data_IF_135643482828
#
_entry.id   IF_135643482828
#
_cell.length_a   1.000
_cell.length_b   1.000
_cell.length_c   1.000
_cell.angle_alpha   90.00
_cell.angle_beta   90.00
_cell.angle_gamma   90.00
#
_symmetry.space_group_name_H-M   'P 1'
#
loop_
_entity.id
_entity.type
_entity.pdbx_description
1 polymer ?
#
# COMPACT_ATOMS: atom_id res chain seq x y z
N UNK A 1 -0.41 -32.61 23.22
CA UNK A 1 -1.90 -31.87 23.65
C UNK A 1 -2.19 -30.61 24.67
N UNK A 2 -2.17 -29.91 23.98
CA UNK A 2 -2.48 -28.62 24.54
C UNK A 2 -4.29 -28.40 24.05
N UNK A 3 -4.79 -27.92 25.10
CA UNK A 3 -6.20 -28.15 25.00
C UNK A 3 -6.67 -26.89 24.42
N UNK A 4 -6.84 -26.89 23.27
CA UNK A 4 -7.41 -25.60 22.33
C UNK A 4 -8.52 -24.70 23.16
N UNK A 5 -9.08 -24.64 24.53
CA UNK A 5 -10.35 -23.94 25.06
C UNK A 5 -10.34 -23.17 24.10
N UNK A 6 -11.61 -23.13 22.72
CA UNK A 6 -11.84 -22.18 21.34
C UNK A 6 -13.16 -21.18 22.86
N UNK A 7 -12.55 -20.20 23.27
CA UNK A 7 -13.18 -19.21 24.27
C UNK A 7 -14.87 -19.53 23.11
N UNK A 8 -16.00 -19.34 23.25
CA UNK A 8 -17.48 -18.97 23.00
C UNK A 8 -17.20 -17.80 22.33
N UNK A 9 -17.23 -17.69 20.99
CA UNK A 9 -17.03 -16.22 20.71
C UNK A 9 -18.74 -15.04 21.34
N UNK A 10 -18.05 -14.31 21.27
CA UNK A 10 -19.26 -13.31 22.12
C UNK A 10 -19.69 -12.25 20.86
N UNK A 11 -21.18 -12.28 21.05
CA UNK A 11 -21.37 -11.10 19.73
C UNK A 11 -22.32 -10.12 20.53
N UNK A 12 -21.63 -8.89 19.97
CA UNK A 12 -22.82 -7.83 20.39
C UNK A 12 -23.39 -7.32 19.08
N UNK A 13 -24.92 -6.87 19.26
CA UNK A 13 -25.79 -6.47 18.05
C UNK A 13 -26.26 -5.31 18.45
N UNK A 14 -26.32 -4.16 17.15
CA UNK A 14 -27.24 -2.92 17.33
C UNK A 14 -28.50 -3.25 17.55
N UNK A 15 -29.18 -3.36 18.51
CA UNK A 15 -30.67 -3.28 18.66
C UNK A 15 -31.73 -2.11 18.32
N UNK A 16 -31.32 -1.01 18.50
CA UNK A 16 -31.69 0.74 18.41
C UNK A 16 -30.45 1.62 18.31
N UNK A 17 -30.50 2.44 17.84
CA UNK A 17 -29.96 3.50 17.69
C UNK A 17 -29.80 4.42 16.31
N UNK A 18 -28.89 4.74 15.57
CA UNK A 18 -28.84 5.42 14.78
C UNK A 18 -29.68 5.30 12.95
N UNK A 19 -30.43 5.78 12.96
CA UNK A 19 -31.84 5.56 11.48
C UNK A 19 -30.87 5.07 10.50
N UNK A 20 -29.64 5.39 10.28
CA UNK A 20 -28.50 5.54 8.80
C UNK A 20 -28.14 3.92 8.54
N UNK A 21 -27.69 3.86 7.56
CA UNK A 21 -27.07 2.49 7.53
C UNK A 21 -25.92 2.35 7.81
N UNK A 22 -25.32 1.08 7.90
CA UNK A 22 -23.99 0.74 8.74
C UNK A 22 -23.87 -0.17 9.89
N UNK A 23 -22.92 -0.76 9.73
CA UNK A 23 -22.75 -1.71 10.63
C UNK A 23 -22.14 -1.35 12.07
N UNK A 24 -21.80 -1.65 13.41
CA UNK A 24 -20.67 -1.29 14.07
C UNK A 24 -19.22 -1.32 13.37
N UNK A 25 -19.01 -2.06 13.16
CA UNK A 25 -17.38 -2.24 12.60
C UNK A 25 -17.69 -0.37 11.42
N UNK A 26 -18.75 -0.30 10.82
CA UNK A 26 -18.55 0.88 9.86
C UNK A 26 -18.46 1.98 10.89
N UNK A 27 -19.37 2.28 11.89
CA UNK A 27 -18.88 3.31 12.89
C UNK A 27 -17.74 3.30 13.20
N UNK A 28 -16.74 2.53 13.57
CA UNK A 28 -15.83 2.27 14.32
C UNK A 28 -14.65 2.98 13.41
N UNK A 29 -14.69 2.01 12.24
CA UNK A 29 -13.73 2.36 10.80
C UNK A 29 -14.29 4.00 10.73
N UNK A 30 -15.23 4.37 10.68
CA UNK A 30 -15.36 6.32 10.35
C UNK A 30 -15.26 7.22 11.34
N UNK A 31 -15.28 6.45 12.99
CA UNK A 31 -14.49 7.37 14.02
C UNK A 31 -12.98 7.19 13.90
N UNK A 32 -12.32 6.21 13.80
CA UNK A 32 -10.98 5.55 13.58
C UNK A 32 -10.28 6.70 12.58
N UNK A 33 -10.92 6.39 11.56
CA UNK A 33 -10.35 7.18 10.12
C UNK A 33 -10.54 8.81 10.50
N UNK A 34 -11.53 9.31 11.04
CA UNK A 34 -11.95 10.67 11.49
C UNK A 34 -10.78 11.30 12.75
N UNK A 35 -10.35 10.45 13.55
CA UNK A 35 -9.78 10.59 14.32
C UNK A 35 -8.02 10.21 14.13
N UNK A 36 -7.55 9.71 13.10
CA UNK A 36 -6.03 9.46 12.85
C UNK A 36 -5.77 10.77 11.31
N UNK A 37 -6.67 11.10 10.88
CA UNK A 37 -6.68 12.45 9.51
C UNK A 37 -6.73 13.57 10.90
N UNK A 38 -7.40 13.57 11.96
CA UNK A 38 -6.89 14.64 13.05
C UNK A 38 -5.45 14.92 13.83
N UNK A 39 -5.09 13.59 13.58
CA UNK A 39 -3.89 13.46 14.58
C UNK A 39 -2.57 14.44 13.56
N UNK A 40 -2.96 13.14 12.13
CA UNK A 40 -1.94 13.80 10.75
C UNK A 40 -1.86 15.11 10.28
N UNK A 41 -3.51 15.68 10.33
CA UNK A 41 -3.28 17.13 9.91
C UNK A 41 -2.64 17.87 11.30
N UNK A 42 -3.21 17.96 12.44
CA UNK A 42 -2.53 18.26 13.56
C UNK A 42 -0.27 18.22 13.84
N UNK A 43 -0.02 17.20 13.72
CA UNK A 43 1.38 16.52 13.39
C UNK A 43 1.97 17.51 12.39
N UNK A 44 1.22 17.59 11.67
CA UNK A 44 1.66 17.17 10.07
C UNK A 44 2.64 16.44 9.78
N UNK A 45 3.06 16.73 8.08
CA UNK A 45 4.54 15.71 7.72
C UNK A 45 5.70 15.50 8.38
N UNK A 46 6.13 16.64 8.88
CA UNK A 46 7.82 16.69 9.65
C UNK A 46 6.83 15.98 11.02
N UNK A 47 6.20 16.52 11.57
CA UNK A 47 6.02 16.26 12.95
C UNK A 47 5.34 14.62 13.13
N UNK A 48 4.63 13.90 12.05
CA UNK A 48 4.90 12.62 12.14
C UNK A 48 6.09 11.73 11.68
N UNK A 49 6.90 12.33 11.19
CA UNK A 49 8.56 11.99 10.48
C UNK A 49 8.97 11.85 11.58
N UNK A 50 8.81 13.14 12.83
CA UNK A 50 9.64 12.92 14.03
C UNK A 50 9.41 12.46 15.48
N UNK A 51 7.77 12.36 15.10
CA UNK A 51 7.53 10.90 16.37
C UNK A 51 7.76 9.63 16.14
N UNK A 52 7.75 9.00 14.45
CA UNK A 52 8.43 7.85 14.30
C UNK A 52 9.68 7.31 13.62
N UNK A 53 10.43 8.38 13.81
CA UNK A 53 11.83 8.38 14.04
C UNK A 53 12.55 7.38 13.88
N UNK A 54 12.52 6.58 15.40
CA UNK A 54 13.03 5.28 15.95
C UNK A 54 12.18 4.57 15.45
N UNK A 55 10.73 4.58 15.12
CA UNK A 55 10.36 3.32 14.38
C UNK A 55 10.92 2.88 13.25
N UNK A 56 10.90 4.10 12.27
CA UNK A 56 11.70 3.94 10.77
C UNK A 56 13.13 3.80 10.55
N UNK A 57 14.01 3.48 11.83
CA UNK A 57 15.34 3.38 11.85
C UNK A 57 15.30 2.25 12.68
N UNK A 58 14.47 1.75 12.99
CA UNK A 58 14.48 0.22 13.49
C UNK A 58 13.90 -0.78 12.00
N UNK A 59 12.90 -0.19 11.30
CA UNK A 59 12.31 -1.12 10.34
C UNK A 59 13.24 -0.87 9.59
N UNK A 60 13.87 0.33 8.98
CA UNK A 60 14.84 0.69 7.63
C UNK A 60 16.05 -0.79 8.39
N UNK A 61 16.51 -0.42 9.29
CA UNK A 61 17.47 -1.45 9.64
C UNK A 61 16.88 -2.83 9.65
N UNK A 62 15.81 -3.62 9.96
CA UNK A 62 15.55 -4.71 9.45
C UNK A 62 15.42 -5.05 8.12
N UNK A 63 14.77 -4.71 7.10
CA UNK A 63 14.80 -4.37 6.09
C UNK A 63 16.14 -4.31 4.97
N UNK A 64 16.94 -3.65 6.39
CA UNK A 64 18.45 -3.71 5.29
C UNK A 64 19.12 -4.72 5.50
N UNK A 65 18.94 -5.68 6.77
CA UNK A 65 19.96 -7.03 6.72
C UNK A 65 19.07 -7.92 6.44
N UNK A 66 17.40 -7.51 5.84
CA UNK A 66 17.01 -8.80 4.91
C UNK A 66 17.47 -9.19 3.81
N UNK A 67 17.64 -7.58 3.21
CA UNK A 67 18.27 -7.78 1.45
C UNK A 67 19.28 -8.09 1.95
N UNK A 68 20.22 -7.35 3.11
CA UNK A 68 22.16 -7.98 2.69
C UNK A 68 21.94 -9.45 3.09
N UNK A 69 20.79 -9.74 3.81
CA UNK A 69 21.34 -11.60 3.36
C UNK A 69 20.52 -12.35 2.35
N UNK A 70 19.60 -11.94 1.75
CA UNK A 70 19.29 -12.21 0.64
C UNK A 70 19.86 -12.86 -0.88
N UNK A 71 21.22 -12.74 -0.54
CA UNK A 71 22.43 -12.85 -2.21
C UNK A 71 21.16 -12.70 -3.00
N UNK A 72 20.21 -11.63 -3.04
CA UNK A 72 19.52 -10.91 -4.54
C UNK A 72 18.39 -11.72 -4.53
N UNK A 73 18.17 -12.53 -3.40
CA UNK A 73 16.75 -13.43 -3.77
C UNK A 73 15.95 -12.99 -3.26
N UNK A 74 14.33 -12.83 -3.85
CA UNK A 74 13.07 -12.05 -3.20
C UNK A 74 12.28 -13.62 -3.37
N UNK A 75 11.14 -12.81 -2.58
CA UNK A 75 9.84 -13.94 -2.56
C UNK A 75 8.78 -12.84 -2.74
N UNK A 76 7.81 -13.38 -3.77
CA UNK A 76 6.76 -12.44 -4.67
C UNK A 76 5.27 -12.69 -3.90
N UNK A 77 4.41 -11.59 -3.88
CA UNK A 77 3.32 -11.86 -3.60
C UNK A 77 2.06 -11.27 -4.60
N UNK A 78 0.87 -11.43 -4.50
CA UNK A 78 -0.09 -10.78 -6.06
C UNK A 78 -1.24 -10.20 -5.28
N UNK A 79 -1.59 -9.26 -4.61
CA UNK A 79 -2.81 -8.96 -4.52
C UNK A 79 -3.80 -8.27 -5.65
N UNK A 80 -4.99 -9.34 -5.83
CA UNK A 80 -5.70 -9.23 -7.29
C UNK A 80 -7.42 -8.10 -7.01
N UNK A 81 -7.45 -6.92 -7.07
CA UNK A 81 -8.55 -6.81 -7.46
C UNK A 81 -9.34 -6.11 -8.20
N UNK A 82 -10.50 -6.61 -8.54
CA UNK A 82 -11.67 -5.96 -9.64
C UNK A 82 -12.41 -4.87 -8.93
N UNK A 83 -12.56 -3.71 -10.03
CA UNK A 83 -12.94 -2.64 -9.97
C UNK A 83 -14.05 -2.58 -11.43
N UNK A 84 -15.65 -1.81 -10.37
CA UNK A 84 -16.48 -2.09 -11.85
C UNK A 84 -17.25 -0.10 -11.77
N UNK A 85 -17.40 0.07 -12.61
CA UNK A 85 -18.23 1.23 -12.83
C UNK A 85 -16.90 2.40 -13.09
N UNK A 86 -15.39 2.32 -12.84
CA UNK A 86 -14.74 3.12 -13.45
C UNK A 86 -13.64 2.30 -14.32
N UNK A 87 -13.03 2.78 -15.63
CA UNK A 87 -11.83 2.03 -16.12
C UNK A 87 -10.57 2.34 -15.60
N UNK A 88 -9.90 1.44 -16.15
CA UNK A 88 -8.40 1.69 -15.64
C UNK A 88 -7.72 3.23 -15.79
N UNK A 89 -8.14 3.86 -17.09
CA UNK A 89 -7.40 4.57 -17.08
C UNK A 89 -7.83 6.26 -16.61
N UNK A 90 -9.08 6.05 -16.30
CA UNK A 90 -9.42 7.22 -15.61
C UNK A 90 -9.14 7.01 -13.91
N UNK A 91 -9.13 6.00 -13.42
CA UNK A 91 -8.51 5.54 -12.76
C UNK A 91 -6.60 6.65 -12.55
N UNK A 92 -6.05 5.81 -13.23
CA UNK A 92 -4.75 6.00 -13.41
C UNK A 92 -4.44 7.71 -13.66
N UNK A 93 -5.68 8.42 -14.43
CA UNK A 93 -5.55 9.71 -14.15
C UNK A 93 -5.63 10.64 -12.90
N UNK A 94 -6.68 9.79 -12.57
CA UNK A 94 -7.07 10.06 -10.81
C UNK A 94 -5.73 10.33 -10.09
N UNK A 95 -5.33 8.53 -10.10
CA UNK A 95 -3.76 8.54 -9.36
C UNK A 95 -2.68 9.18 -9.82
N UNK A 96 -2.50 9.84 -11.12
CA UNK A 96 -0.96 10.82 -11.63
C UNK A 96 -1.82 11.90 -11.32
N UNK A 97 -2.64 12.39 -11.00
CA UNK A 97 -3.28 14.02 -10.45
C UNK A 97 -2.89 14.02 -9.00
N UNK A 98 -3.31 12.87 -8.02
CA UNK A 98 -3.22 12.86 -6.67
C UNK A 98 -1.28 12.87 -6.19
N UNK A 99 -0.76 12.53 -7.36
CA UNK A 99 0.28 11.86 -6.88
C UNK A 99 1.33 13.62 -7.16
N UNK A 100 1.15 14.36 -8.57
CA UNK A 100 1.41 15.25 -8.87
C UNK A 100 0.82 16.63 -7.78
N UNK A 101 -0.23 16.27 -7.02
CA UNK A 101 -0.57 17.82 -6.49
C UNK A 101 0.28 17.97 -5.00
N UNK A 102 0.44 19.26 -4.74
CA UNK A 102 1.27 19.33 -3.25
C UNK A 102 0.17 18.89 -2.04
N UNK A 103 -0.86 18.06 -1.55
CA UNK A 103 -1.93 17.85 -1.49
C UNK A 103 -2.09 16.70 -0.82
N UNK A 104 -1.05 15.49 -0.24
CA UNK A 104 -0.62 14.79 0.23
C UNK A 104 -2.44 13.87 0.74
N UNK A 105 -3.37 14.12 1.15
CA UNK A 105 -4.31 14.08 1.97
C UNK A 105 -4.97 12.67 0.99
N UNK A 106 -4.94 13.02 0.01
CA UNK A 106 -5.56 11.55 -0.98
C UNK A 106 -4.92 10.21 -0.79
N UNK A 107 -3.84 10.38 -0.47
CA UNK A 107 -2.56 9.37 -0.62
C UNK A 107 -2.92 8.76 0.75
N UNK A 108 -2.77 9.96 1.62
CA UNK A 108 -2.27 9.48 2.87
C UNK A 108 -3.91 8.66 3.84
N UNK A 109 -4.73 9.13 3.09
CA UNK A 109 -6.14 8.57 3.29
C UNK A 109 -6.76 7.13 3.12
N UNK A 110 -5.91 6.82 1.50
CA UNK A 110 -5.96 5.24 1.21
C UNK A 110 -5.64 4.04 2.28
N UNK A 111 -4.72 4.15 3.14
CA UNK A 111 -4.41 3.34 4.49
C UNK A 111 -4.41 3.83 5.49
N UNK A 112 -4.44 3.49 6.83
CA UNK A 112 -4.55 3.79 8.03
C UNK A 112 -2.67 4.02 8.53
N UNK A 113 -1.99 3.39 7.81
CA UNK A 113 -0.69 2.97 7.93
C UNK A 113 0.35 3.70 6.82
N UNK A 114 -0.34 4.69 6.20
CA UNK A 114 0.40 5.63 5.39
C UNK A 114 0.60 6.71 6.02
N UNK A 115 1.69 7.24 6.76
CA UNK A 115 2.64 8.41 7.42
C UNK A 115 2.60 9.27 6.85
N UNK A 116 3.40 9.04 5.62
CA UNK A 116 4.25 10.49 4.60
C UNK A 116 4.27 9.95 3.30
N UNK A 117 3.68 10.31 2.33
CA UNK A 117 3.53 9.84 0.80
C UNK A 117 4.11 11.16 0.11
N UNK A 118 5.04 11.59 -0.88
CA UNK A 118 5.36 12.92 -1.32
C UNK A 118 6.60 12.85 -2.05
N UNK A 119 6.90 13.61 -2.66
CA UNK A 119 8.56 13.88 -3.51
C UNK A 119 9.13 15.17 -2.18
N UNK A 120 10.34 14.77 -2.28
CA UNK A 120 11.77 15.40 -1.42
C UNK A 120 12.80 15.17 -2.73
N UNK A 121 14.04 15.90 -2.18
CA UNK A 121 15.12 16.23 -2.91
C UNK A 121 15.76 14.57 -3.42
N UNK A 122 15.55 13.56 -2.85
CA UNK A 122 15.82 12.49 -3.11
C UNK A 122 15.24 11.42 -4.14
N UNK A 123 13.51 11.76 -3.57
CA UNK A 123 12.64 11.64 -4.78
C UNK A 123 11.61 11.16 -4.00
N UNK A 124 10.63 10.31 -5.00
CA UNK A 124 9.34 9.92 -4.16
C UNK A 124 9.30 8.83 -2.65
N UNK A 125 9.22 9.64 -1.56
CA UNK A 125 9.44 9.09 -0.70
C UNK A 125 7.31 8.51 0.08
N UNK A 126 7.82 7.73 0.26
CA UNK A 126 7.04 6.47 1.24
C UNK A 126 7.35 6.09 2.53
N UNK A 127 6.65 6.69 3.65
CA UNK A 127 6.03 6.24 5.35
C UNK A 127 5.16 5.37 5.41
N UNK A 128 5.64 4.20 5.66
CA UNK A 128 4.47 3.15 6.20
C UNK A 128 5.18 1.96 6.72
N UNK A 129 3.65 1.09 7.07
CA UNK A 129 4.30 -0.20 7.52
C UNK A 129 4.38 -1.48 6.51
N UNK A 130 5.52 -2.06 6.59
CA UNK A 130 5.93 -3.29 5.62
C UNK A 130 5.90 -4.19 6.90
N UNK A 131 5.33 -5.08 6.91
CA UNK A 131 4.90 -5.53 7.90
C UNK A 131 4.48 -5.20 9.20
N UNK A 132 5.25 -5.69 10.08
CA UNK A 132 4.91 -4.70 11.75
C UNK A 132 6.24 -3.50 11.43
N UNK A 133 6.78 -3.38 10.67
CA UNK A 133 7.79 -2.22 10.63
C UNK A 133 7.33 -1.06 10.07
N UNK A 134 7.44 0.11 10.44
CA UNK A 134 7.33 1.54 9.62
C UNK A 134 8.87 1.53 9.27
N UNK A 135 8.66 1.65 8.11
CA UNK A 135 9.53 1.88 7.07
C UNK A 135 9.35 3.50 6.51
N UNK A 136 10.84 3.70 6.01
CA UNK A 136 10.80 5.22 5.23
C UNK A 136 11.56 4.54 4.03
N UNK A 137 11.20 4.42 2.68
CA UNK A 137 11.59 4.34 1.68
C UNK A 137 11.14 5.31 0.61
N UNK A 138 12.25 4.79 -1.05
CA UNK A 138 11.76 5.85 -1.89
C UNK A 138 11.52 4.56 -2.91
N UNK A 139 10.48 5.12 -4.18
CA UNK A 139 10.33 4.66 -5.14
C UNK A 139 10.51 5.64 -6.59
N UNK A 140 10.96 4.34 -7.15
CA UNK A 140 11.56 5.19 -8.38
C UNK A 140 12.32 4.00 -9.40
N UNK A 141 12.78 4.54 -10.62
CA UNK A 141 13.58 4.31 -11.74
C UNK A 141 12.87 3.76 -12.95
N UNK A 142 11.41 4.25 -12.70
CA UNK A 142 10.53 4.09 -13.96
C UNK A 142 11.71 3.92 -14.98
N UNK A 143 11.36 3.32 -16.38
CA UNK A 143 12.30 3.02 -17.56
C UNK A 143 13.60 3.29 -17.51
N UNK A 144 14.24 2.83 -16.27
CA UNK A 144 15.83 2.95 -16.32
C UNK A 144 16.08 1.26 -16.23
N UNK A 145 17.53 0.81 -16.64
CA UNK A 145 18.26 -0.30 -15.82
C UNK A 145 17.61 -0.72 -14.60
N UNK A 146 17.54 0.08 -13.49
CA UNK A 146 17.38 -0.57 -12.74
C UNK A 146 16.07 -1.43 -12.67
N UNK A 147 15.28 -0.91 -13.35
CA UNK A 147 14.17 -2.17 -13.75
C UNK A 147 13.90 -3.34 -14.61
N UNK A 148 15.11 -3.66 -15.13
CA UNK A 148 15.34 -4.58 -15.93
C UNK A 148 14.52 -6.05 -15.36
N UNK A 149 14.87 -6.08 -13.84
CA UNK A 149 13.79 -7.23 -13.73
C UNK A 149 12.45 -7.50 -13.42
N UNK A 150 11.95 -6.48 -14.05
CA UNK A 150 10.52 -6.28 -14.18
C UNK A 150 9.91 -7.04 -15.52
N UNK A 151 11.06 -6.95 -16.64
CA UNK A 151 10.89 -7.82 -18.25
C UNK A 151 10.87 -8.96 -18.23
N UNK A 152 11.31 -9.90 -17.30
CA UNK A 152 11.29 -10.76 -16.81
C UNK A 152 10.78 -11.76 -15.70
N UNK A 153 9.99 -10.81 -15.03
CA UNK A 153 9.70 -11.12 -14.04
C UNK A 153 7.99 -12.45 -13.89
N UNK A 154 8.33 -13.33 -13.37
CA UNK A 154 7.47 -14.56 -13.69
C UNK A 154 6.05 -14.26 -13.46
N UNK A 155 5.57 -13.12 -12.94
CA UNK A 155 4.13 -12.52 -12.47
C UNK A 155 3.93 -11.29 -13.41
N UNK A 156 4.85 -11.32 -14.39
CA UNK A 156 4.25 -10.26 -15.49
C UNK A 156 3.18 -10.90 -16.62
N UNK A 157 2.01 -10.21 -16.27
CA UNK A 157 0.64 -10.40 -17.13
C UNK A 157 1.09 -9.73 -18.85
N UNK A 158 0.53 -10.84 -19.61
CA UNK A 158 0.82 -9.95 -20.91
C UNK A 158 0.17 -8.41 -21.23
N UNK A 159 0.88 -7.89 -22.41
CA UNK A 159 0.37 -6.32 -22.72
C UNK A 159 -0.67 -6.32 -23.16
N UNK A 160 -1.12 -7.21 -24.15
CA UNK A 160 -2.19 -7.37 -24.99
C UNK A 160 -3.39 -7.55 -23.55
N UNK A 161 -3.21 -7.95 -22.94
CA UNK A 161 -4.69 -7.84 -21.33
C UNK A 161 -4.34 -6.43 -20.31
N UNK A 162 -3.16 -6.63 -20.13
CA UNK A 162 -2.98 -5.74 -19.17
C UNK A 162 -1.67 -4.65 -19.59
N UNK A 163 -2.57 -3.50 -20.65
CA UNK A 163 -1.18 -2.41 -21.35
C UNK A 163 -1.12 -1.80 -20.53
N UNK A 164 -1.38 -1.26 -19.41
CA UNK A 164 -0.71 -0.33 -17.98
C UNK A 164 -0.62 -1.14 -17.15
N UNK A 165 1.16 -1.06 -17.00
CA UNK A 165 1.79 -1.50 -15.79
C UNK A 165 2.60 -0.54 -15.54
N UNK A 166 2.87 -0.58 -13.83
CA UNK A 166 4.17 0.27 -13.57
C UNK A 166 5.24 -1.00 -12.40
N UNK A 167 6.39 -0.43 -12.57
CA UNK A 167 7.05 -1.54 -11.73
C UNK A 167 8.05 -0.38 -10.67
N UNK A 168 8.89 -0.39 -9.85
CA UNK A 168 9.49 0.40 -9.46
C UNK A 168 10.65 -0.61 -8.14
N UNK A 169 11.53 -0.23 -7.92
CA UNK A 169 12.77 -0.37 -6.91
C UNK A 169 11.93 0.16 -5.62
N UNK A 170 11.84 -0.64 -4.46
CA UNK A 170 11.97 0.24 -2.85
C UNK A 170 13.28 0.01 -2.60
N UNK A 171 14.10 1.31 -2.11
CA UNK A 171 15.36 1.97 -1.68
C UNK A 171 15.08 2.95 -0.70
N UNK A 172 15.97 2.33 0.15
CA UNK A 172 16.32 3.23 1.29
C UNK A 172 17.09 4.39 0.88
N UNK A 173 16.93 4.95 2.02
CA UNK A 173 18.23 6.67 1.83
C UNK A 173 19.41 6.03 1.10
N UNK A 174 20.25 5.07 2.05
CA UNK A 174 21.57 4.89 0.97
C UNK A 174 21.54 4.06 -0.05
N UNK A 175 20.56 4.17 -0.81
CA UNK A 175 20.50 3.38 -2.20
C UNK A 175 20.45 1.84 -1.98
N UNK A 176 20.15 1.23 -1.32
CA UNK A 176 19.77 -0.56 -0.48
C UNK A 176 18.37 -0.80 -1.26
N UNK A 177 18.27 -1.74 -2.33
CA UNK A 177 17.24 -2.55 -2.66
C UNK A 177 16.52 -2.92 -1.19
N UNK A 178 15.51 -2.44 -1.22
CA UNK A 178 14.87 -3.55 0.11
C UNK A 178 13.51 -3.82 -0.05
N UNK A 179 12.97 -3.32 -1.50
CA UNK A 179 11.54 -4.38 -1.92
C UNK A 179 11.63 -4.27 -3.57
N UNK A 180 10.67 -4.63 -4.38
CA UNK A 180 10.04 -4.51 -5.51
C UNK A 180 8.71 -4.49 -5.55
N UNK A 181 8.15 -3.74 -6.66
CA UNK A 181 6.61 -3.42 -6.44
C UNK A 181 6.57 -3.62 -8.53
N UNK A 182 5.16 -4.59 -8.74
CA UNK A 182 5.10 -4.48 -9.92
C UNK A 182 3.89 -4.52 -9.80
N UNK A 183 2.84 -3.08 -11.10
CA UNK A 183 1.62 -3.08 -10.91
C UNK A 183 1.26 -3.48 -12.15
N UNK A 184 -0.06 -3.54 -12.44
CA UNK A 184 -0.62 -3.98 -13.80
C UNK A 184 -1.99 -3.79 -13.79
N UNK A 185 -2.38 -3.52 -14.83
CA UNK A 185 -4.27 -2.75 -15.08
C UNK A 185 -4.65 -3.71 -16.30
N UNK A 186 -5.45 -4.43 -15.86
CA UNK A 186 -6.03 -4.91 -17.26
C UNK A 186 -7.92 -4.59 -17.79
N UNK A 187 -8.22 -3.67 -18.61
CA UNK A 187 -9.38 -2.80 -18.76
C UNK A 187 -10.68 -4.63 -18.79
N UNK A 188 -11.77 -3.99 -18.46
CA UNK A 188 -12.92 -5.35 -18.30
C UNK A 188 -14.14 -5.03 -18.68
N UNK A 189 -15.29 -5.24 -19.85
CA UNK A 189 -16.15 -4.60 -19.72
C UNK A 189 -17.36 -3.49 -19.16
N UNK A 190 -16.86 -3.67 -17.72
CA UNK A 190 -17.45 -2.70 -17.05
C UNK A 190 -17.06 -2.20 -16.28
N UNK A 191 -15.19 -2.47 -16.35
CA UNK A 191 -14.24 -1.74 -15.00
C UNK A 191 -12.55 -2.43 -16.05
N UNK A 192 -11.97 -2.77 -14.56
CA UNK A 192 -11.15 -3.33 -14.88
C UNK A 192 -10.27 -4.26 -13.56
N UNK A 193 -9.48 -4.94 -13.88
CA UNK A 193 -8.63 -6.03 -12.79
C UNK A 193 -7.24 -5.39 -12.36
N UNK A 194 -7.33 -5.18 -11.63
CA UNK A 194 -5.50 -4.38 -10.68
C UNK A 194 -4.66 -5.95 -10.50
N UNK A 195 -4.04 -6.00 -10.67
CA UNK A 195 -2.99 -7.19 -10.52
C UNK A 195 -1.92 -6.30 -9.58
N UNK A 196 -1.39 -6.25 -8.24
CA UNK A 196 -0.51 -5.94 -7.46
C UNK A 196 0.77 -6.63 -6.94
N UNK A 197 1.66 -6.78 -7.23
CA UNK A 197 2.30 -7.86 -7.07
C UNK A 197 3.76 -7.09 -6.58
N UNK A 198 4.03 -7.87 -4.95
CA UNK A 198 5.41 -7.13 -4.39
C UNK A 198 6.22 -8.07 -3.81
N UNK A 199 7.22 -8.05 -4.34
CA UNK A 199 8.76 -8.53 -3.47
C UNK A 199 9.31 -7.67 -2.29
N UNK A 200 9.97 -8.87 -2.01
CA UNK A 200 10.67 -8.23 -0.31
C UNK A 200 11.60 -9.37 -0.50
N UNK A 201 12.94 -9.26 -0.05
CA UNK A 201 13.81 -10.00 0.09
C UNK A 201 14.03 -11.29 0.36
N UNK A 202 14.18 -12.67 0.53
CA UNK A 202 13.72 -13.95 0.59
C UNK A 202 13.68 -14.17 1.91
N UNK A 203 15.05 -13.67 2.94
CA UNK A 203 14.88 -13.77 4.54
C UNK A 203 13.73 -12.84 5.32
N UNK A 204 13.47 -12.12 4.38
CA UNK A 204 11.78 -11.09 5.47
C UNK A 204 11.33 -12.49 5.59
N UNK A 205 10.59 -12.58 7.07
CA UNK A 205 9.18 -13.44 7.09
C UNK A 205 8.05 -13.56 6.34
N UNK A 206 6.89 -14.49 6.16
CA UNK A 206 6.10 -14.60 5.56
C UNK A 206 5.29 -13.47 5.92
N UNK A 207 5.07 -13.22 6.97
CA UNK A 207 4.30 -12.37 7.64
C UNK A 207 4.30 -10.72 7.19
N UNK A 208 5.24 -10.44 6.87
CA UNK A 208 5.49 -8.94 5.70
C UNK A 208 5.16 -9.38 4.99
N UNK A 209 5.02 -10.55 3.95
CA UNK A 209 4.34 -10.70 2.61
C UNK A 209 3.04 -10.16 2.75
N UNK A 210 2.05 -11.12 4.05
CA UNK A 210 0.81 -11.34 4.10
C UNK A 210 0.33 -10.11 4.64
N UNK A 211 1.15 -9.35 5.04
CA UNK A 211 0.72 -7.85 5.98
C UNK A 211 0.60 -7.35 4.38
N UNK A 212 1.63 -6.94 3.56
CA UNK A 212 1.55 -5.98 2.28
C UNK A 212 0.39 -6.38 1.50
N UNK A 213 0.15 -7.82 1.57
CA UNK A 213 -1.07 -8.11 0.43
C UNK A 213 -2.30 -7.77 0.94
N UNK A 214 -2.39 -7.49 2.29
CA UNK A 214 -3.59 -7.51 2.78
C UNK A 214 -3.13 -5.57 3.31
N UNK A 215 -2.56 -4.78 2.73
CA UNK A 215 -1.83 -3.36 2.87
C UNK A 215 -2.47 -3.05 1.45
N UNK A 216 -2.31 -3.51 0.29
CA UNK A 216 -2.68 -3.63 -1.10
C UNK A 216 -3.85 -3.95 -1.58
N UNK A 217 -4.67 -4.83 -0.59
CA UNK A 217 -5.93 -4.88 -1.05
C UNK A 217 -7.01 -3.66 0.00
N UNK A 218 -6.21 -2.81 1.02
CA UNK A 218 -7.30 -1.68 1.47
C UNK A 218 -6.82 -1.03 1.05
N UNK A 219 -5.74 -0.17 0.47
CA UNK A 219 -4.78 0.73 -0.22
C UNK A 219 -5.39 1.13 -1.49
N UNK A 220 -5.57 -0.04 -2.68
CA UNK A 220 -6.04 0.32 -3.98
C UNK A 220 -7.52 0.28 -3.77
N UNK A 221 -8.35 -0.18 -2.62
CA UNK A 221 -9.53 -0.27 -2.59
C UNK A 221 -10.33 0.98 -2.69
N UNK A 222 -9.19 2.00 -1.67
CA UNK A 222 -9.69 3.23 -1.02
C UNK A 222 -9.38 4.10 -1.99
N UNK A 223 -8.35 4.32 -2.83
CA UNK A 223 -8.04 4.40 -4.18
C UNK A 223 -8.88 4.89 -5.30
N UNK A 224 -9.56 3.50 -5.56
CA UNK A 224 -10.47 3.36 -6.61
C UNK A 224 -11.91 3.77 -6.64
N UNK A 225 -12.12 3.71 -5.46
CA UNK A 225 -13.75 4.20 -4.69
C UNK A 225 -13.27 6.16 -4.73
N UNK A 226 -12.01 6.78 -4.00
CA UNK A 226 -11.75 7.56 -4.35
C UNK A 226 -12.00 8.60 -5.58
N UNK A 227 -11.06 8.01 -6.46
CA UNK A 227 -11.05 7.91 -7.99
C UNK A 227 -12.83 8.41 -8.82
N UNK A 228 -13.52 7.53 -8.54
CA UNK A 228 -14.94 7.04 -8.90
C UNK A 228 -15.40 8.54 -8.32
N UNK A 229 -15.45 8.72 -7.23
CA UNK A 229 -15.71 9.63 -5.84
C UNK A 229 -16.05 11.47 -6.95
N UNK A 230 -14.35 11.04 -7.02
CA UNK A 230 -13.93 12.55 -7.61
C UNK A 230 -14.52 12.81 -9.07
N UNK A 231 -15.39 11.75 -9.82
CA UNK A 231 -15.94 12.17 -11.04
C UNK A 231 -17.19 12.40 -11.35
N UNK A 232 -17.92 12.57 -10.18
CA UNK A 232 -19.30 12.20 -9.49
C UNK A 232 -19.60 13.37 -9.07
#
# INVERSE_FOLDING_TARGET
MTDDRTLPAVTVTLESGPTGSGSIDDFELFYARRALDRFRTRLGRQGLLDLLAADIEEGNAFLRECARTSDGAFNAGTTVLSARGLTSAEFLTWMDAAFAADDDRPLLAAHPEHYAMGTDAIGARVVENIGPHVCSFYMGGWGTAAMAWAEDADELLPESEFPRKMSSNLFLEDGTVVGRALIQFGDTADGFTANLTVYFPAPCPQDVLDHHLRHYAVEFRNWIVAAAAAQA
#
